data_IF_308754550397
#
_entry.id   IF_308754550397
#
_cell.length_a   1.000
_cell.length_b   1.000
_cell.length_c   1.000
_cell.angle_alpha   90.00
_cell.angle_beta   90.00
_cell.angle_gamma   90.00
#
_symmetry.space_group_name_H-M   'P 1'
#
loop_
_entity.id
_entity.type
_entity.pdbx_description
1 polymer ?
#
# COMPACT_ATOMS: atom_id res chain seq x y z
N UNK A 1 1.80 19.59 3.13
CA UNK A 1 2.79 18.47 3.86
C UNK A 1 3.05 16.88 3.59
N UNK A 2 3.86 16.44 4.16
CA UNK A 2 4.61 15.00 3.70
C UNK A 2 2.76 14.63 4.12
N UNK A 3 2.76 12.80 3.94
CA UNK A 3 1.67 12.52 4.43
C UNK A 3 2.06 11.36 5.52
N UNK A 4 1.48 11.25 6.25
CA UNK A 4 2.38 10.35 7.48
C UNK A 4 1.69 9.13 7.68
N UNK A 5 2.71 7.61 8.16
CA UNK A 5 2.05 6.49 8.47
C UNK A 5 1.24 6.55 9.65
N UNK A 6 -0.02 6.83 9.61
CA UNK A 6 -0.50 5.92 10.80
C UNK A 6 -0.72 5.29 11.62
N UNK A 7 -1.00 4.10 10.53
CA UNK A 7 -1.31 2.60 10.53
C UNK A 7 -0.19 1.49 9.93
N UNK A 8 -0.08 0.40 10.10
CA UNK A 8 0.56 -0.35 9.62
C UNK A 8 -0.42 -1.95 9.92
N UNK A 9 -1.39 -2.72 8.59
CA UNK A 9 -1.76 -3.61 8.69
C UNK A 9 -1.46 -4.70 8.07
N UNK A 10 -1.37 -5.88 8.09
CA UNK A 10 -1.34 -7.31 7.31
C UNK A 10 -2.83 -7.66 7.97
N UNK A 11 -2.88 -8.49 6.75
CA UNK A 11 -4.20 -9.35 6.77
C UNK A 11 -3.88 -10.68 6.47
N UNK A 12 -3.01 -11.52 7.63
CA UNK A 12 -2.25 -12.78 7.39
C UNK A 12 -3.15 -14.19 6.47
N UNK A 13 -4.53 -14.06 7.04
CA UNK A 13 -5.12 -14.91 6.29
C UNK A 13 -6.20 -14.31 5.22
N UNK A 14 -6.69 -14.81 4.26
CA UNK A 14 -7.71 -14.24 3.55
C UNK A 14 -8.95 -14.12 3.96
N UNK A 15 -9.69 -12.80 4.31
CA UNK A 15 -10.86 -12.58 4.46
C UNK A 15 -11.23 -12.43 6.02
N UNK A 16 -10.35 -12.78 7.01
CA UNK A 16 -10.22 -12.66 8.20
C UNK A 16 -9.55 -11.53 8.74
N UNK A 17 -9.47 -11.06 9.87
CA UNK A 17 -8.97 -9.61 10.71
C UNK A 17 -7.73 -9.44 10.69
N UNK A 18 -6.93 -8.34 10.95
CA UNK A 18 -6.13 -7.49 10.55
C UNK A 18 -4.97 -7.84 12.00
N UNK A 19 -3.86 -7.73 11.68
CA UNK A 19 -2.57 -7.35 12.52
C UNK A 19 -2.52 -5.74 12.77
N UNK A 20 -2.09 -5.09 14.12
CA UNK A 20 -1.53 -3.93 13.87
C UNK A 20 0.14 -4.30 13.83
N UNK A 21 0.81 -3.87 13.05
CA UNK A 21 2.63 -3.44 13.12
C UNK A 21 3.09 -2.20 13.25
N UNK A 22 3.95 -1.86 14.36
CA UNK A 22 4.45 -0.97 13.92
C UNK A 22 6.26 -0.62 13.38
N UNK A 23 6.31 -1.67 12.24
CA UNK A 23 6.86 -1.77 11.22
C UNK A 23 7.18 -2.64 10.58
N UNK A 24 7.51 -2.59 9.13
CA UNK A 24 7.97 -3.20 8.36
C UNK A 24 9.13 -3.39 7.16
N UNK A 25 9.64 -4.24 7.11
CA UNK A 25 10.71 -4.30 5.67
C UNK A 25 10.50 -5.00 4.60
N UNK A 26 9.96 -3.65 4.02
CA UNK A 26 9.81 -3.93 2.39
C UNK A 26 11.04 -4.77 1.69
N UNK A 27 10.29 -5.38 0.87
CA UNK A 27 11.40 -5.60 -0.08
C UNK A 27 10.98 -5.85 -1.87
N UNK A 28 11.53 -5.71 -2.54
CA UNK A 28 11.30 -5.60 -4.14
C UNK A 28 10.94 -6.95 -4.71
N UNK A 29 9.53 -6.54 -5.67
CA UNK A 29 9.58 -7.51 -6.33
C UNK A 29 8.61 -8.89 -5.48
N UNK A 30 8.22 -8.22 -3.84
CA UNK A 30 7.06 -8.97 -2.98
C UNK A 30 6.04 -8.17 -2.54
N UNK A 31 5.14 -8.52 -2.11
CA UNK A 31 4.20 -7.44 -1.24
C UNK A 31 4.46 -7.04 0.29
N UNK A 32 3.02 -6.89 0.38
CA UNK A 32 3.40 -6.09 2.60
C UNK A 32 3.10 -8.14 3.28
N UNK A 33 4.36 -7.65 3.60
CA UNK A 33 5.47 -8.62 4.71
C UNK A 33 4.42 -9.56 5.11
N UNK A 34 3.98 -10.65 4.98
CA UNK A 34 3.31 -11.93 5.27
C UNK A 34 1.93 -11.68 5.14
N UNK A 35 1.01 -10.80 4.40
CA UNK A 35 0.36 -10.21 3.77
C UNK A 35 -0.64 -11.30 2.88
N UNK A 36 -1.74 -11.76 3.23
CA UNK A 36 -2.55 -12.81 2.44
C UNK A 36 -1.65 -13.97 2.59
N UNK A 37 -0.93 -14.80 2.50
CA UNK A 37 0.07 -15.19 3.37
C UNK A 37 -0.71 -16.59 3.17
N UNK A 38 -2.00 -17.10 4.23
CA UNK A 38 -2.88 -17.75 3.78
C UNK A 38 -3.99 -17.85 3.22
N UNK A 39 -4.64 -18.68 3.11
CA UNK A 39 -5.79 -19.07 2.88
C UNK A 39 -6.83 -20.06 2.98
N UNK A 40 -8.08 -20.24 3.77
CA UNK A 40 -9.25 -20.99 3.61
C UNK A 40 -9.95 -21.13 2.43
N UNK A 41 -9.06 -22.42 1.69
CA UNK A 41 -9.57 -22.73 0.64
C UNK A 41 -10.91 -23.52 0.28
N UNK A 42 -11.95 -23.82 -0.44
CA UNK A 42 -12.70 -24.82 -0.23
C UNK A 42 -12.54 -25.97 -1.36
N UNK A 43 -12.33 -27.41 -0.71
CA UNK A 43 -11.44 -28.41 -1.64
C UNK A 43 -12.00 -29.09 -2.42
N UNK A 44 -13.64 -28.71 -2.96
CA UNK A 44 -14.67 -29.17 -3.87
C UNK A 44 -14.34 -27.98 -5.04
N UNK A 45 -13.40 -26.68 -5.07
CA UNK A 45 -13.52 -25.62 -5.60
C UNK A 45 -11.91 -25.79 -6.50
N UNK A 46 -12.24 -24.77 -7.57
CA UNK A 46 -10.67 -24.67 -8.32
C UNK A 46 -9.33 -25.16 -7.50
N UNK A 47 -8.49 -25.74 -8.39
CA UNK A 47 -7.12 -26.42 -7.40
C UNK A 47 -6.09 -25.46 -7.73
N UNK A 48 -5.46 -25.07 -5.99
CA UNK A 48 -4.41 -24.88 -5.83
C UNK A 48 -3.10 -25.58 -5.60
N UNK A 49 -2.14 -24.77 -6.39
CA UNK A 49 -0.92 -25.75 -6.66
C UNK A 49 -0.04 -24.27 -6.00
N UNK A 50 0.42 -24.99 -4.76
CA UNK A 50 1.31 -24.16 -3.85
C UNK A 50 2.97 -23.68 -4.29
N UNK A 51 3.28 -24.60 -5.17
CA UNK A 51 4.55 -24.57 -6.04
C UNK A 51 4.74 -23.76 -7.29
N UNK A 52 3.42 -23.33 -7.51
CA UNK A 52 3.17 -22.54 -8.83
C UNK A 52 3.14 -20.99 -8.75
N UNK A 53 3.87 -20.00 -9.24
CA UNK A 53 3.37 -18.30 -8.70
C UNK A 53 2.15 -18.04 -9.89
N UNK A 54 0.99 -17.82 -9.28
CA UNK A 54 -0.27 -17.53 -9.85
C UNK A 54 -0.27 -16.61 -11.14
N UNK A 55 -0.64 -16.94 -12.46
CA UNK A 55 -0.53 -16.62 -13.49
C UNK A 55 -2.13 -15.76 -13.79
N UNK A 56 -2.80 -14.59 -14.23
CA UNK A 56 -3.82 -14.26 -14.85
C UNK A 56 -3.73 -15.08 -16.07
N UNK A 57 -4.91 -15.96 -16.81
CA UNK A 57 -5.09 -16.20 -17.67
C UNK A 57 -6.49 -15.57 -18.16
N UNK A 58 -5.98 -15.20 -19.50
CA UNK A 58 -7.16 -14.52 -19.91
C UNK A 58 -8.21 -13.00 -19.86
N UNK A 59 -7.45 -12.04 -19.34
CA UNK A 59 -7.95 -11.10 -19.11
C UNK A 59 -8.12 -10.07 -20.19
N UNK A 60 -7.23 -10.32 -21.60
CA UNK A 60 -7.73 -9.41 -22.68
C UNK A 60 -7.33 -10.47 -24.06
N UNK A 61 -8.72 -10.68 -24.48
CA UNK A 61 -8.94 -11.31 -25.97
C UNK A 61 -9.74 -12.52 -25.88
N UNK A 62 -11.31 -12.41 -26.96
CA UNK A 62 -11.58 -12.68 -27.46
C UNK A 62 -11.00 -14.20 -27.95
N UNK A 63 -11.46 -15.12 -27.70
CA UNK A 63 -10.81 -16.80 -27.64
C UNK A 63 -10.90 -17.39 -26.84
N UNK A 64 -11.64 -18.14 -26.30
CA UNK A 64 -11.46 -19.09 -25.20
C UNK A 64 -11.40 -20.73 -26.37
N UNK A 65 -10.24 -20.92 -26.75
CA UNK A 65 -9.32 -22.54 -27.25
C UNK A 65 -9.47 -22.91 -25.72
N UNK A 66 -9.75 -24.13 -25.22
CA UNK A 66 -9.46 -25.12 -24.86
C UNK A 66 -7.80 -25.74 -24.75
N UNK A 67 -7.44 -25.36 -23.59
CA UNK A 67 -5.66 -26.20 -23.61
C UNK A 67 -5.63 -27.11 -22.16
N UNK A 68 -5.68 -28.49 -22.55
CA UNK A 68 -5.33 -29.05 -21.52
C UNK A 68 -5.39 -29.23 -20.38
N UNK A 69 -5.28 -30.71 -19.66
CA UNK A 69 -4.89 -31.36 -17.98
C UNK A 69 -3.53 -30.96 -17.95
N UNK A 70 -3.47 -30.10 -17.28
CA UNK A 70 -1.66 -30.13 -16.77
C UNK A 70 -1.66 -28.74 -16.01
N UNK A 71 -1.36 -28.87 -14.79
CA UNK A 71 -1.18 -27.88 -13.77
C UNK A 71 -0.97 -26.29 -14.46
N UNK A 72 -1.93 -25.19 -13.85
CA UNK A 72 -1.36 -23.98 -14.13
C UNK A 72 -2.07 -23.51 -13.30
N UNK A 73 -0.86 -23.00 -12.28
CA UNK A 73 -1.68 -21.84 -10.97
C UNK A 73 -2.47 -20.92 -11.53
N UNK A 74 -3.62 -20.44 -11.37
CA UNK A 74 -4.36 -19.33 -11.83
C UNK A 74 -4.62 -18.60 -10.66
N UNK A 75 -4.80 -17.65 -10.89
CA UNK A 75 -5.47 -16.50 -10.16
C UNK A 75 -6.60 -17.20 -9.36
N UNK A 76 -6.81 -17.31 -8.33
CA UNK A 76 -7.84 -18.03 -7.81
C UNK A 76 -9.02 -16.76 -7.43
N UNK A 77 -10.30 -16.74 -8.02
CA UNK A 77 -11.26 -15.81 -7.69
C UNK A 77 -11.92 -16.19 -5.90
N UNK A 78 -11.83 -15.32 -5.71
CA UNK A 78 -13.03 -15.25 -3.87
C UNK A 78 -13.39 -15.77 -3.95
N UNK A 79 -14.29 -16.77 -4.82
CA UNK A 79 -15.49 -17.75 -4.47
C UNK A 79 -14.71 -18.83 -4.38
N UNK A 80 -13.75 -18.80 -4.39
CA UNK A 80 -12.74 -20.75 -3.89
C UNK A 80 -12.74 -20.59 -2.74
N UNK A 81 -12.73 -19.27 -1.66
CA UNK A 81 -12.34 -19.46 -0.52
C UNK A 81 -13.58 -19.13 0.93
N UNK A 82 -13.83 -19.25 1.92
CA UNK A 82 -13.94 -18.91 2.99
C UNK A 82 -13.85 -17.45 3.16
N UNK A 83 -13.98 -16.74 2.64
CA UNK A 83 -13.94 -15.63 3.23
C UNK A 83 -15.14 -14.52 3.26
N UNK A 84 -14.75 -13.02 3.16
CA UNK A 84 -15.70 -12.29 3.31
C UNK A 84 -17.07 -11.97 2.34
N UNK A 85 -16.56 -12.53 1.05
CA UNK A 85 -17.18 -12.73 -0.12
C UNK A 85 -18.03 -14.11 0.05
N UNK A 86 -18.04 -15.33 0.55
CA UNK A 86 -18.36 -16.28 0.69
C UNK A 86 -19.70 -16.46 2.03
N UNK A 87 -18.76 -15.99 2.98
CA UNK A 87 -19.25 -16.25 4.07
C UNK A 87 -19.35 -14.91 5.08
N UNK A 88 -19.67 -13.78 4.35
CA UNK A 88 -19.73 -12.71 5.30
C UNK A 88 -20.38 -12.53 6.59
N UNK A 89 -21.58 -13.15 7.11
CA UNK A 89 -22.11 -13.05 8.58
C UNK A 89 -21.89 -14.22 9.53
N UNK A 90 -20.89 -15.02 8.73
CA UNK A 90 -20.10 -16.68 9.53
C UNK A 90 -18.87 -15.53 10.47
N UNK A 91 -18.28 -15.14 9.49
CA UNK A 91 -17.06 -14.33 9.25
C UNK A 91 -17.22 -13.23 10.65
N UNK A 92 -18.36 -12.28 10.29
CA UNK A 92 -18.78 -11.34 11.17
C UNK A 92 -18.68 -11.89 12.29
N UNK A 93 -18.91 -12.99 13.08
CA UNK A 93 -19.25 -12.91 14.27
C UNK A 93 -17.76 -13.70 14.89
N UNK A 94 -16.77 -13.65 14.54
CA UNK A 94 -15.63 -14.52 14.39
C UNK A 94 -14.82 -12.90 14.64
N UNK A 95 -13.87 -12.75 15.89
CA UNK A 95 -13.01 -11.64 16.28
C UNK A 95 -11.06 -13.13 15.84
N UNK A 96 -10.42 -12.34 14.72
CA UNK A 96 -9.16 -13.27 14.66
C UNK A 96 -7.81 -12.40 14.66
N UNK A 97 -7.06 -13.29 15.01
CA UNK A 97 -5.38 -12.66 15.34
C UNK A 97 -4.44 -13.48 14.83
N UNK A 98 -3.64 -13.05 14.30
CA UNK A 98 -2.25 -13.95 13.39
C UNK A 98 -1.24 -13.63 14.11
N UNK A 99 -0.52 -14.27 14.92
CA UNK A 99 1.07 -14.26 15.30
C UNK A 99 2.15 -14.54 14.28
N UNK A 100 2.38 -13.64 13.48
CA UNK A 100 3.32 -13.84 12.40
C UNK A 100 4.95 -14.17 12.86
N UNK A 101 5.43 -14.36 14.41
CA UNK A 101 6.19 -14.93 14.65
C UNK A 101 6.26 -16.55 14.69
N UNK A 102 4.90 -16.61 15.14
CA UNK A 102 4.72 -18.10 15.35
C UNK A 102 4.01 -18.98 14.70
N UNK A 103 3.74 -18.35 13.82
CA UNK A 103 2.31 -18.44 12.75
C UNK A 103 1.05 -19.01 13.26
N UNK A 104 0.88 -18.00 14.35
CA UNK A 104 -0.49 -18.89 15.22
C UNK A 104 -1.34 -17.69 14.76
N UNK A 105 -2.66 -18.83 14.53
CA UNK A 105 -4.12 -17.95 14.41
C UNK A 105 -4.81 -18.49 15.63
N UNK A 106 -5.50 -17.35 15.92
CA UNK A 106 -6.28 -17.24 17.53
C UNK A 106 -7.87 -16.90 16.26
N UNK A 107 -8.65 -17.63 17.11
CA UNK A 107 -10.35 -17.04 16.78
C UNK A 107 -10.96 -17.30 18.17
N UNK A 108 -11.83 -16.04 18.26
CA UNK A 108 -12.80 -15.76 19.32
C UNK A 108 -14.00 -15.26 18.68
N UNK A 109 -15.05 -15.78 19.54
CA UNK A 109 -16.12 -15.34 19.48
C UNK A 109 -16.23 -13.67 19.26
N UNK A 110 -16.54 -13.09 18.85
CA UNK A 110 -16.13 -11.82 18.63
C UNK A 110 -17.25 -10.97 20.03
N UNK A 111 -18.61 -11.89 20.13
CA UNK A 111 -19.74 -11.12 20.88
C UNK A 111 -19.46 -11.72 22.30
N UNK A 112 -18.92 -12.40 22.91
CA UNK A 112 -18.57 -13.02 23.91
C UNK A 112 -16.96 -13.05 24.14
N UNK A 113 -15.78 -12.97 23.59
CA UNK A 113 -14.58 -13.35 24.00
C UNK A 113 -14.05 -14.26 24.16
N UNK A 114 -14.91 -15.53 23.93
CA UNK A 114 -14.84 -16.93 23.67
C UNK A 114 -13.92 -17.42 23.04
N UNK A 115 -13.06 -18.01 23.24
CA UNK A 115 -11.73 -18.94 22.42
C UNK A 115 -12.74 -20.05 22.04
N UNK A 116 -12.27 -19.95 20.40
CA UNK A 116 -12.99 -20.93 19.01
C UNK A 116 -12.06 -21.73 19.01
N UNK A 117 -11.01 -21.13 19.12
CA UNK A 117 -9.42 -22.29 18.11
C UNK A 117 -8.61 -21.31 18.45
N UNK A 118 -7.11 -22.03 18.24
CA UNK A 118 -6.08 -21.94 18.46
C UNK A 118 -4.99 -22.46 17.64
N UNK A 119 -4.50 -22.35 17.03
CA UNK A 119 -3.10 -23.43 16.29
C UNK A 119 -2.49 -22.48 15.07
N UNK A 120 -1.33 -23.10 15.46
CA UNK A 120 0.09 -23.24 14.62
C UNK A 120 -0.30 -23.46 13.09
N UNK A 121 -0.35 -22.88 12.17
CA UNK A 121 -0.73 -22.99 11.33
C UNK A 121 0.43 -24.17 10.19
N UNK A 122 1.28 -24.13 10.52
CA UNK A 122 2.33 -24.75 10.13
C UNK A 122 2.68 -25.94 10.99
N UNK A 123 2.37 -26.45 11.94
CA UNK A 123 1.95 -27.38 12.59
C UNK A 123 1.32 -28.46 12.34
N UNK A 124 1.39 -29.83 12.07
CA UNK A 124 0.44 -30.94 11.52
C UNK A 124 -0.97 -30.65 12.07
N UNK A 125 -0.53 -31.19 13.11
CA UNK A 125 -1.81 -31.96 14.32
C UNK A 125 -2.55 -31.05 14.14
N UNK A 126 -1.68 -28.90 14.25
CA UNK A 126 -3.15 -27.95 14.32
C UNK A 126 -3.11 -27.55 13.46
N UNK A 127 -2.66 -27.96 12.28
CA UNK A 127 -3.53 -27.24 10.97
C UNK A 127 -4.58 -28.51 10.73
N UNK A 128 -4.45 -29.69 10.92
CA UNK A 128 -5.80 -30.46 10.94
C UNK A 128 -6.69 -30.13 11.54
N UNK A 129 -6.16 -29.71 12.77
CA UNK A 129 -7.49 -28.94 13.68
C UNK A 129 -8.53 -28.23 13.51
N UNK A 130 -8.00 -27.03 12.73
CA UNK A 130 -7.99 -25.71 11.74
C UNK A 130 -9.03 -25.91 11.09
N UNK A 131 -8.41 -26.84 9.59
CA UNK A 131 -9.39 -27.27 8.50
C UNK A 131 -10.41 -27.89 9.18
N UNK A 132 -10.75 -28.73 10.51
CA UNK A 132 -11.47 -29.89 10.55
C UNK A 132 -12.79 -28.59 11.30
N UNK A 133 -12.35 -27.65 12.27
CA UNK A 133 -13.14 -26.78 12.55
C UNK A 133 -13.58 -25.77 12.05
N UNK A 134 -12.87 -24.95 10.78
CA UNK A 134 -13.42 -24.25 9.33
C UNK A 134 -14.58 -25.05 8.50
N UNK A 135 -14.52 -26.41 8.55
CA UNK A 135 -15.28 -27.30 7.80
C UNK A 135 -16.33 -27.55 8.48
N UNK A 136 -16.71 -27.95 9.61
CA UNK A 136 -17.50 -28.24 10.44
C UNK A 136 -17.98 -26.70 10.53
N UNK A 137 -17.44 -24.87 10.95
CA UNK A 137 -18.14 -24.34 10.98
C UNK A 137 -19.23 -23.41 9.77
N UNK A 138 -18.61 -23.85 8.85
CA UNK A 138 -19.43 -23.64 7.24
C UNK A 138 -20.24 -24.50 6.39
N UNK A 139 -19.63 -25.72 7.40
CA UNK A 139 -20.44 -27.02 6.66
C UNK A 139 -20.18 -27.22 5.64
N UNK A 140 -19.07 -26.85 4.90
CA UNK A 140 -18.67 -27.01 3.59
C UNK A 140 -16.74 -27.78 3.53
N UNK A 141 -16.13 -28.58 3.11
CA UNK A 141 -14.80 -28.75 3.54
C UNK A 141 -13.92 -27.74 2.78
N UNK A 142 -13.56 -27.34 3.83
CA UNK A 142 -12.37 -26.04 3.96
C UNK A 142 -10.79 -26.81 4.38
N UNK A 143 -10.06 -26.42 3.33
CA UNK A 143 -8.31 -25.94 3.50
C UNK A 143 -7.55 -25.44 3.82
N UNK A 144 -6.32 -24.99 4.94
CA UNK A 144 -5.68 -24.31 4.69
C UNK A 144 -4.42 -24.24 3.79
N UNK A 145 -4.72 -23.34 2.54
CA UNK A 145 -3.61 -23.11 2.06
C UNK A 145 -2.71 -21.68 2.10
N UNK A 146 -1.34 -22.18 1.93
CA UNK A 146 -0.02 -21.04 2.10
C UNK A 146 0.17 -20.96 0.49
N UNK A 147 0.52 -19.60 0.34
CA UNK A 147 0.98 -19.35 -0.61
C UNK A 147 2.98 -19.24 -0.22
N UNK A 148 3.29 -19.47 -1.54
CA UNK A 148 4.78 -19.79 -1.70
C UNK A 148 5.47 -19.14 -2.57
N UNK A 149 6.67 -18.55 -2.62
CA UNK A 149 7.41 -17.49 -3.86
C UNK A 149 6.85 -16.09 -3.04
N UNK A 150 6.83 -15.22 -4.38
CA UNK A 150 6.05 -13.79 -4.33
C UNK A 150 4.69 -13.94 -4.45
N UNK A 151 4.33 -14.85 -4.03
CA UNK A 151 2.50 -15.47 -4.59
C UNK A 151 1.81 -14.90 -2.85
N UNK A 152 0.89 -14.15 -3.55
CA UNK A 152 -0.54 -14.20 -2.03
C UNK A 152 -2.02 -14.15 -2.27
N UNK A 153 -2.89 -14.11 -1.65
CA UNK A 153 -4.20 -14.83 -1.61
C UNK A 153 -4.56 -13.51 -2.07
N UNK A 154 -4.48 -12.59 -3.05
CA UNK A 154 -5.18 -10.96 -3.02
C UNK A 154 -6.36 -11.30 -3.82
N UNK A 155 -7.16 -9.98 -3.60
CA UNK A 155 -8.31 -10.01 -3.95
C UNK A 155 -8.64 -9.06 -5.12
N UNK A 156 -8.16 -8.95 -6.25
CA UNK A 156 -8.00 -7.93 -7.29
C UNK A 156 -7.69 -8.52 -8.41
N UNK A 157 -7.58 -8.62 -9.62
CA UNK A 157 -7.17 -9.09 -10.88
C UNK A 157 -6.38 -7.83 -10.99
N UNK A 158 -6.65 -6.78 -10.96
CA UNK A 158 -5.77 -5.10 -10.72
C UNK A 158 -4.59 -5.42 -10.11
N UNK A 159 -4.10 -6.31 -9.16
CA UNK A 159 -2.98 -7.08 -8.74
C UNK A 159 -2.39 -7.19 -9.90
N UNK A 160 -2.40 -8.44 -10.17
CA UNK A 160 -2.12 -9.00 -11.35
C UNK A 160 -1.90 -8.42 -12.32
N UNK A 161 -2.94 -7.65 -12.74
CA UNK A 161 -2.63 -6.67 -14.33
C UNK A 161 -1.14 -6.00 -13.92
N UNK A 162 -0.96 -5.33 -13.05
CA UNK A 162 -0.08 -4.22 -12.82
C UNK A 162 1.42 -5.08 -12.07
N UNK A 163 1.64 -6.01 -11.63
CA UNK A 163 2.62 -7.11 -10.84
C UNK A 163 2.74 -8.32 -11.55
N UNK A 164 3.26 -9.00 -12.55
CA UNK A 164 3.15 -10.84 -12.68
C UNK A 164 3.13 -11.52 -11.71
N UNK A 165 3.45 -10.90 -10.30
CA UNK A 165 3.73 -11.52 -9.04
C UNK A 165 1.92 -11.31 -8.25
N UNK A 166 1.39 -10.62 -8.61
CA UNK A 166 0.16 -10.15 -7.91
C UNK A 166 0.06 -9.48 -6.81
N UNK A 167 1.62 -9.43 -6.16
CA UNK A 167 1.84 -8.90 -5.06
C UNK A 167 1.67 -7.40 -5.43
N UNK A 168 0.74 -6.35 -4.65
CA UNK A 168 0.41 -4.98 -4.10
C UNK A 168 0.36 -4.82 -3.13
N UNK A 169 0.69 -3.71 -2.85
CA UNK A 169 0.83 -2.97 -1.19
C UNK A 169 -0.38 -1.93 -1.44
N UNK A 170 -1.89 -2.35 -0.43
CA UNK A 170 -2.85 -1.28 -1.17
C UNK A 170 -2.58 -0.45 0.67
N UNK A 171 -2.68 1.28 -0.09
CA UNK A 171 -2.61 2.77 0.52
C UNK A 171 -4.06 2.94 0.85
N UNK A 172 -4.17 3.78 1.97
CA UNK A 172 -5.82 4.41 2.28
C UNK A 172 -5.43 5.86 2.80
N UNK A 173 -5.68 7.17 2.50
CA UNK A 173 -5.83 8.05 3.34
C UNK A 173 -6.81 8.09 3.78
N UNK A 174 -7.13 8.45 5.39
CA UNK A 174 -7.48 8.56 6.47
C UNK A 174 -8.51 9.75 5.95
N UNK A 175 -8.22 10.86 5.62
CA UNK A 175 -8.47 12.18 4.97
C UNK A 175 -9.77 12.22 3.92
N UNK A 176 -9.40 10.56 3.18
CA UNK A 176 -10.17 10.34 2.12
C UNK A 176 -11.59 9.59 2.57
N UNK A 177 -11.16 8.67 3.61
CA UNK A 177 -12.14 8.25 4.34
C UNK A 177 -12.98 8.65 5.23
N UNK A 178 -12.41 10.07 5.61
CA UNK A 178 -13.21 10.91 6.59
C UNK A 178 -14.12 11.99 5.57
N UNK A 179 -13.88 12.23 4.43
CA UNK A 179 -14.28 12.86 3.39
C UNK A 179 -15.72 12.34 2.98
N UNK A 180 -15.80 10.78 2.77
CA UNK A 180 -16.33 10.16 2.09
C UNK A 180 -17.75 10.52 3.51
N UNK A 181 -17.29 9.84 4.24
CA UNK A 181 -18.49 10.14 5.73
C UNK A 181 -18.71 11.17 5.93
N UNK A 182 -18.09 12.22 5.91
CA UNK A 182 -18.82 13.32 5.48
C UNK A 182 -19.77 13.76 4.86
N UNK A 183 -19.51 13.27 3.55
CA UNK A 183 -20.43 13.84 2.07
C UNK A 183 -21.75 13.11 2.68
N UNK A 184 -21.26 11.68 3.03
CA UNK A 184 -23.06 10.89 3.20
C UNK A 184 -23.28 10.77 4.52
N UNK A 185 -22.66 11.69 5.28
CA UNK A 185 -24.01 12.17 6.62
C UNK A 185 -23.41 11.28 7.48
N UNK A 186 -22.47 10.52 7.49
CA UNK A 186 -22.31 9.18 8.34
C UNK A 186 -21.41 9.49 9.64
N UNK A 187 -21.72 10.56 10.84
CA UNK A 187 -21.41 10.99 12.19
C UNK A 187 -21.02 9.79 13.11
N UNK A 188 -22.37 8.56 12.78
CA UNK A 188 -22.51 7.75 14.03
C UNK A 188 -22.40 5.93 13.58
N UNK A 189 -21.67 5.68 13.46
CA UNK A 189 -20.38 5.95 13.43
C UNK A 189 -19.89 6.18 11.94
N UNK A 190 -18.79 7.21 11.84
CA UNK A 190 -18.22 7.33 10.55
C UNK A 190 -17.42 5.73 9.96
N UNK A 191 -17.28 6.12 8.94
CA UNK A 191 -16.49 5.22 8.01
C UNK A 191 -14.87 5.18 8.89
N UNK A 192 -14.46 3.67 8.97
CA UNK A 192 -12.91 3.05 9.40
C UNK A 192 -11.86 3.26 7.93
N UNK A 193 -11.21 3.41 8.14
CA UNK A 193 -10.08 2.74 7.15
C UNK A 193 -10.38 1.55 7.13
N UNK A 194 -10.32 0.51 7.97
CA UNK A 194 -9.73 -0.78 8.17
C UNK A 194 -11.34 -1.71 7.39
N UNK A 195 -12.04 -0.87 7.33
CA UNK A 195 -13.46 -1.66 5.91
C UNK A 195 -13.06 -1.65 4.43
N UNK A 196 -11.41 -0.65 3.90
CA UNK A 196 -11.07 -0.66 3.04
C UNK A 196 -9.94 -1.69 2.53
N UNK A 197 -9.30 -2.57 3.60
CA UNK A 197 -8.19 -3.55 4.15
C UNK A 197 -7.22 -2.94 3.69
N UNK A 198 -5.98 -1.52 3.61
CA UNK A 198 -5.71 -0.99 3.52
C UNK A 198 -4.13 -1.62 4.73
N UNK A 199 -2.76 -1.97 3.61
CA UNK A 199 -2.00 -2.44 4.46
C UNK A 199 -1.19 -1.35 4.64
N UNK A 200 -0.99 -0.09 4.61
CA UNK A 200 -0.98 1.42 4.65
C UNK A 200 -1.54 2.63 4.87
N UNK A 201 -2.12 2.70 5.87
CA UNK A 201 -2.98 4.20 6.48
C UNK A 201 -1.97 5.61 6.37
N UNK A 202 -2.17 6.91 5.66
CA UNK A 202 -1.70 7.61 6.09
C UNK A 202 -2.72 8.54 6.63
N UNK A 203 -2.36 9.37 7.39
CA UNK A 203 -2.53 11.35 7.81
C UNK A 203 -1.80 12.28 7.28
N UNK A 204 -2.68 13.15 7.72
CA UNK A 204 -1.57 14.79 7.49
C UNK A 204 -1.50 15.04 5.91
N UNK A 205 -2.16 14.54 4.93
CA UNK A 205 -2.82 14.30 3.90
C UNK A 205 -3.67 14.88 3.27
N UNK A 206 -4.25 15.99 2.43
CA UNK A 206 -5.12 16.16 1.94
C UNK A 206 -5.98 15.06 1.54
N UNK A 207 -7.47 15.43 1.40
CA UNK A 207 -8.38 14.52 0.72
C UNK A 207 -7.87 13.93 -0.54
N UNK A 208 -8.18 12.95 -1.32
CA UNK A 208 -7.91 12.00 -2.26
C UNK A 208 -6.76 12.67 -3.10
N UNK A 209 -5.68 13.30 -2.29
CA UNK A 209 -4.31 13.27 -2.66
C UNK A 209 -3.52 12.48 -3.18
N UNK A 210 -3.76 11.32 -2.67
CA UNK A 210 -3.41 10.06 -3.19
C UNK A 210 -3.16 9.81 -4.03
N UNK A 211 -4.21 10.04 -5.09
CA UNK A 211 -4.70 9.70 -6.47
C UNK A 211 -3.46 11.09 -7.34
N UNK A 212 -3.17 11.61 -7.07
CA UNK A 212 -2.07 12.57 -7.42
C UNK A 212 -0.32 11.59 -7.77
N UNK A 213 -0.06 10.73 -6.88
CA UNK A 213 0.67 9.80 -6.98
C UNK A 213 0.63 8.74 -7.49
N UNK A 214 -0.73 8.13 -8.43
CA UNK A 214 -0.68 7.56 -9.35
C UNK A 214 0.64 7.97 -10.53
N UNK A 215 1.35 6.67 -10.63
CA UNK A 215 2.29 6.63 -11.85
C UNK A 215 3.99 7.27 -11.39
N UNK A 216 3.87 7.55 -10.25
CA UNK A 216 5.21 8.09 -9.16
C UNK A 216 5.76 7.46 -8.58
N UNK A 217 7.12 7.90 -8.08
CA UNK A 217 7.94 7.00 -7.20
C UNK A 217 7.05 7.96 -5.47
N UNK A 218 7.12 7.06 -4.94
CA UNK A 218 7.19 7.63 -3.33
C UNK A 218 7.81 7.00 -2.56
N UNK A 219 8.69 7.85 -1.20
CA UNK A 219 9.41 7.81 -0.24
C UNK A 219 8.95 7.29 0.61
N UNK A 220 8.60 6.07 0.89
CA UNK A 220 8.12 5.86 2.37
C UNK A 220 9.14 5.53 3.02
N UNK A 221 9.39 6.03 4.73
CA UNK A 221 10.50 5.63 5.85
C UNK A 221 12.00 5.35 4.77
N UNK A 222 12.74 4.40 4.66
CA UNK A 222 13.76 4.11 3.97
C UNK A 222 13.65 3.55 2.60
N UNK A 223 12.55 3.03 2.21
CA UNK A 223 11.91 2.07 0.86
C UNK A 223 11.59 3.55 0.18
N UNK A 224 11.10 3.26 -1.20
CA UNK A 224 11.13 3.30 -2.45
C UNK A 224 9.74 2.60 -3.07
N UNK A 225 8.64 2.91 -3.17
CA UNK A 225 7.82 2.29 -3.65
C UNK A 225 7.36 3.39 -5.18
N UNK A 226 6.81 2.24 -6.27
CA UNK A 226 5.70 2.79 -7.12
C UNK A 226 3.87 2.52 -6.91
N UNK A 227 3.72 4.00 -7.28
CA UNK A 227 2.06 4.08 -7.11
C UNK A 227 1.25 3.96 -8.49
N UNK A 228 1.23 2.72 -8.57
CA UNK A 228 0.51 1.73 -9.89
C UNK A 228 -1.34 2.20 -10.25
N UNK A 229 -1.75 2.58 -9.40
CA UNK A 229 -3.28 2.61 -9.91
C UNK A 229 -3.93 3.19 -9.01
N UNK A 230 -4.97 3.41 -8.78
CA UNK A 230 -6.36 3.82 -8.15
C UNK A 230 -7.26 2.45 -7.70
N UNK A 231 -7.63 2.16 -6.27
CA UNK A 231 -8.15 0.78 -5.97
C UNK A 231 -8.94 1.01 -6.12
N UNK A 232 -10.00 0.07 -7.16
CA UNK A 232 -11.27 -0.03 -7.48
C UNK A 232 -12.32 -1.08 -5.92
N UNK A 233 -12.95 -0.25 -6.11
CA UNK A 233 -13.72 -1.07 -4.14
C UNK A 233 -15.22 -1.58 -5.01
N UNK A 234 -15.22 -2.83 -4.34
CA UNK A 234 -16.35 -3.73 -5.37
C UNK A 234 -17.40 -3.79 -3.48
N UNK A 235 -18.38 -4.76 -3.56
CA UNK A 235 -19.36 -5.05 -2.35
C UNK A 235 -18.95 -5.80 -0.80
N UNK A 236 -17.58 -6.25 -1.17
CA UNK A 236 -16.90 -6.71 -0.07
C UNK A 236 -16.60 -5.58 0.99
N UNK A 237 -16.32 -4.23 0.53
CA UNK A 237 -16.36 -3.13 1.97
C UNK A 237 -17.84 -2.34 2.38
N UNK A 238 -18.76 -3.25 1.83
CA UNK A 238 -19.83 -2.65 2.46
C UNK A 238 -20.19 -3.42 3.96
N UNK A 239 -19.07 -4.33 4.29
CA UNK A 239 -19.48 -4.43 5.76
C UNK A 239 -18.30 -4.27 6.67
N UNK A 240 -18.40 -3.69 7.86
CA UNK A 240 -17.60 -3.55 8.61
C UNK A 240 -17.23 -4.75 9.21
N UNK A 241 -15.97 -5.52 9.56
CA UNK A 241 -15.55 -6.21 10.25
C UNK A 241 -15.34 -5.96 11.69
N UNK A 242 -15.57 -4.90 12.00
CA UNK A 242 -15.33 -4.17 13.54
C UNK A 242 -17.12 -4.58 13.38
N UNK A 243 -18.15 -4.30 13.14
CA UNK A 243 -19.78 -4.53 13.93
C UNK A 243 -20.05 -5.67 14.33
N UNK A 244 -19.02 -6.93 14.11
CA UNK A 244 -19.45 -8.05 13.95
C UNK A 244 -20.72 -8.81 13.72
N UNK A 245 -21.77 -8.66 12.95
CA UNK A 245 -22.75 -8.75 12.25
C UNK A 245 -22.62 -9.38 10.94
N UNK A 246 -21.11 -8.87 10.29
CA UNK A 246 -20.93 -9.66 8.70
C UNK A 246 -22.17 -9.19 7.73
N UNK A 247 -23.14 -8.50 8.24
CA UNK A 247 -24.05 -7.85 7.94
C UNK A 247 -23.58 -6.78 6.23
N UNK A 248 -24.00 -6.46 5.09
CA UNK A 248 -23.81 -5.46 4.73
C UNK A 248 -24.73 -3.91 5.57
N UNK A 249 -23.76 -2.93 5.91
CA UNK A 249 -24.42 -1.84 6.48
C UNK A 249 -24.37 -0.65 5.62
N UNK A 250 -23.84 -0.50 4.76
CA UNK A 250 -23.50 0.30 3.61
C UNK A 250 -23.14 -0.35 2.62
N UNK A 251 -23.84 0.63 1.40
CA UNK A 251 -23.23 0.21 -0.29
C UNK A 251 -22.29 1.23 -0.39
N UNK A 252 -20.82 1.19 -0.21
CA UNK A 252 -19.81 2.11 -0.23
C UNK A 252 -19.43 2.43 -1.85
N UNK A 253 -19.53 1.12 -2.58
CA UNK A 253 -19.67 2.27 -4.17
C UNK A 253 -20.43 2.86 -4.94
N UNK A 254 -21.61 2.76 -3.96
CA UNK A 254 -23.08 3.42 -4.29
C UNK A 254 -22.83 5.21 -3.77
N UNK A 255 -22.15 4.89 -2.72
CA UNK A 255 -21.96 5.95 -2.11
C UNK A 255 -20.58 6.98 -2.66
N UNK A 256 -19.92 6.10 -3.37
CA UNK A 256 -18.53 7.21 -4.15
C UNK A 256 -19.40 7.36 -5.48
N UNK A 257 -19.67 6.45 -6.06
CA UNK A 257 -20.39 7.30 -7.54
C UNK A 257 -21.61 8.52 -6.99
N UNK A 258 -21.88 8.61 -5.81
CA UNK A 258 -22.91 9.60 -5.74
C UNK A 258 -22.39 10.83 -5.50
N UNK A 259 -21.38 10.60 -4.64
CA UNK A 259 -20.55 11.78 -3.77
C UNK A 259 -19.63 12.56 -4.42
N UNK A 260 -18.54 11.78 -5.44
CA UNK A 260 -17.65 11.94 -5.68
C UNK A 260 -17.47 10.95 -7.14
N UNK A 261 -18.39 11.28 -8.23
CA UNK A 261 -18.43 10.82 -9.52
C UNK A 261 -17.44 11.06 -10.58
N UNK A 262 -16.65 12.00 -10.25
CA UNK A 262 -15.01 12.52 -10.55
C UNK A 262 -14.15 11.44 -10.03
N UNK A 263 -14.48 11.14 -9.22
CA UNK A 263 -13.40 9.85 -8.73
C UNK A 263 -13.98 8.38 -8.56
N UNK A 264 -15.17 8.16 -9.33
CA UNK A 264 -15.47 6.82 -9.61
C UNK A 264 -15.64 6.57 -8.10
N UNK A 265 -15.65 4.14 -8.72
CA UNK A 265 -15.84 3.39 -7.33
C UNK A 265 -14.36 2.94 -7.05
N UNK A 266 -13.39 4.43 -6.92
CA UNK A 266 -12.17 4.11 -6.42
C UNK A 266 -11.74 4.74 -4.92
N UNK A 267 -10.56 4.23 -4.22
CA UNK A 267 -10.58 4.75 -3.20
C UNK A 267 -9.09 3.92 -2.55
N UNK A 268 -8.68 4.52 -1.94
CA UNK A 268 -7.09 4.72 -2.20
C UNK A 268 -6.35 3.79 -3.21
N UNK A 269 -5.07 3.64 -3.09
CA UNK A 269 -3.80 3.24 -4.18
C UNK A 269 -3.56 2.24 -4.04
N UNK A 270 -2.62 1.31 -4.98
CA UNK A 270 -2.05 -0.09 -5.25
C UNK A 270 -0.70 0.19 -5.75
N UNK A 271 0.46 -0.31 -4.83
CA UNK A 271 2.11 -0.24 -4.37
C UNK A 271 2.77 -0.99 -4.82
N UNK A 272 3.54 -0.93 -5.65
CA UNK A 272 4.84 -2.07 -5.50
C UNK A 272 6.09 -1.15 -4.39
N UNK A 273 6.66 -2.38 -4.43
CA UNK A 273 8.23 -2.17 -3.47
C UNK A 273 9.45 -1.82 -4.97
N UNK A 274 9.88 -0.52 -5.07
CA UNK A 274 11.06 -0.54 -6.11
C UNK A 274 12.30 -0.63 -5.58
N UNK A 275 12.52 -0.23 -4.06
CA UNK A 275 13.75 0.04 -3.30
C UNK A 275 13.04 -0.57 -2.19
N UNK A 276 13.93 -1.93 -1.81
CA UNK A 276 13.69 -2.33 0.05
C UNK A 276 14.10 -1.47 1.12
N UNK A 277 13.45 -1.49 2.14
CA UNK A 277 13.49 -0.58 3.04
C UNK A 277 12.80 -0.47 4.01
N UNK A 278 12.62 -0.50 5.74
CA UNK A 278 12.00 -0.41 6.35
C UNK A 278 10.90 1.01 6.43
N UNK A 279 9.76 0.71 6.84
CA UNK A 279 9.11 1.60 6.98
C UNK A 279 7.86 1.43 8.37
N UNK A 280 8.42 2.73 8.98
CA UNK A 280 7.22 2.40 10.26
C UNK A 280 6.42 3.77 10.29
N UNK A 281 5.29 3.06 11.44
CA UNK A 281 4.44 4.17 11.93
C UNK A 281 5.13 5.60 12.51
N UNK A 282 4.89 6.27 12.04
CA UNK A 282 5.34 7.66 12.37
C UNK A 282 5.96 8.60 10.54
N UNK A 283 6.56 7.37 10.15
CA UNK A 283 7.31 7.62 8.96
C UNK A 283 6.65 8.56 8.26
N UNK A 284 7.31 9.65 6.82
CA UNK A 284 6.43 10.30 6.25
C UNK A 284 6.30 9.52 4.74
N UNK A 285 5.37 9.61 3.87
CA UNK A 285 5.45 9.32 2.40
C UNK A 285 5.61 10.97 1.84
N UNK A 286 6.38 10.88 0.66
CA UNK A 286 6.72 12.25 -0.19
C UNK A 286 6.94 11.50 -1.59
N UNK A 287 6.19 12.50 -2.32
CA UNK A 287 6.60 12.35 -3.59
C UNK A 287 7.63 12.05 -3.91
N UNK A 288 8.89 11.37 -5.11
CA UNK A 288 10.03 11.91 -5.32
C UNK A 288 10.01 12.58 -6.45
N UNK A 289 10.59 13.61 -6.44
CA UNK A 289 10.61 14.60 -7.69
C UNK A 289 10.85 13.83 -8.73
N UNK A 290 10.07 14.30 -10.19
CA UNK A 290 10.53 13.35 -11.28
C UNK A 290 12.34 13.40 -11.72
N UNK A 291 12.74 12.52 -12.24
CA UNK A 291 14.12 12.56 -12.71
C UNK A 291 14.61 13.13 -13.47
N UNK A 292 14.19 14.19 -14.31
CA UNK A 292 14.48 15.13 -15.10
C UNK A 292 14.61 16.45 -14.49
N UNK A 293 13.70 16.52 -13.38
CA UNK A 293 14.06 17.66 -12.47
C UNK A 293 14.96 17.45 -11.48
N UNK A 294 15.61 16.25 -10.73
CA UNK A 294 16.92 15.87 -10.08
C UNK A 294 18.42 16.23 -11.35
N UNK A 295 17.87 15.77 -12.24
CA UNK A 295 18.86 15.78 -13.73
C UNK A 295 18.94 17.62 -14.17
N UNK A 296 17.62 17.85 -13.90
CA UNK A 296 17.96 19.86 -14.34
C UNK A 296 18.59 20.63 -13.15
N UNK A 297 18.23 20.46 -11.96
CA UNK A 297 18.95 20.91 -10.87
C UNK A 297 20.36 20.79 -10.85
N UNK A 298 20.73 19.48 -11.00
CA UNK A 298 22.42 18.91 -11.13
C UNK A 298 22.79 19.39 -12.44
N UNK A 299 22.37 19.66 -13.11
CA UNK A 299 23.09 20.67 -14.73
C UNK A 299 23.05 21.82 -14.23
N UNK A 300 21.87 22.63 -13.56
CA UNK A 300 22.03 23.85 -13.12
C UNK A 300 23.51 24.00 -12.26
N UNK A 301 23.25 22.98 -11.25
CA UNK A 301 24.51 23.05 -10.52
C UNK A 301 25.88 22.88 -10.66
N UNK A 302 25.83 22.31 -11.70
CA UNK A 302 27.00 22.21 -12.56
C UNK A 302 27.77 23.33 -13.43
N UNK A 303 26.75 23.94 -13.84
CA UNK A 303 26.96 25.22 -14.90
C UNK A 303 27.11 26.20 -14.11
N UNK A 304 26.32 26.85 -12.94
CA UNK A 304 26.75 27.38 -11.87
C UNK A 304 28.35 27.21 -11.04
N UNK A 305 28.54 25.82 -10.86
CA UNK A 305 30.31 25.70 -10.72
C UNK A 305 31.24 25.91 -11.26
N UNK A 306 30.90 25.34 -12.96
CA UNK A 306 31.86 26.01 -13.83
C UNK A 306 32.14 27.44 -14.12
N UNK A 307 30.95 28.08 -13.79
CA UNK A 307 30.66 30.07 -13.91
C UNK A 307 31.69 30.69 -13.23
N UNK A 308 31.81 29.84 -11.89
CA UNK A 308 32.26 30.10 -10.73
C UNK A 308 34.03 29.92 -10.68
N UNK A 309 34.44 28.97 -11.38
CA UNK A 309 35.74 28.39 -11.92
C UNK A 309 35.89 29.27 -12.98
N UNK A 310 35.60 29.78 -14.03
CA UNK A 310 35.83 30.80 -14.85
C UNK A 310 35.56 32.11 -14.40
N UNK A 311 34.85 32.62 -13.50
CA UNK A 311 35.55 33.96 -12.35
C UNK A 311 36.71 34.03 -12.25
N UNK A 312 36.94 32.82 -11.45
CA UNK A 312 38.00 33.05 -10.24
C UNK A 312 39.17 32.95 -11.62
N UNK A 313 39.35 31.92 -12.37
CA UNK A 313 40.39 31.91 -13.19
C UNK A 313 40.62 33.36 -14.16
N UNK A 314 39.52 34.10 -13.94
CA UNK A 314 39.33 35.54 -14.93
C UNK A 314 39.69 36.59 -14.39
N UNK A 315 40.10 36.29 -12.69
CA UNK A 315 40.29 37.23 -12.26
C UNK A 315 41.78 36.96 -11.72
N UNK A 316 42.88 37.63 -12.11
CA UNK A 316 44.04 37.62 -11.60
C UNK A 316 43.91 38.40 -9.93
N UNK A 317 43.99 38.07 -9.17
CA UNK A 317 43.78 37.91 -7.65
C UNK A 317 44.87 38.87 -7.39
N UNK A 318 44.94 40.40 -7.64
CA UNK A 318 46.49 41.08 -7.39
C UNK A 318 45.66 41.46 -5.87
N UNK A 319 46.64 41.25 -5.31
CA UNK A 319 46.46 41.08 -3.33
C UNK A 319 46.57 42.76 -2.98
N UNK A 320 46.80 43.56 -3.74
CA UNK A 320 46.17 45.06 -3.64
C UNK A 320 45.35 45.69 -3.32
N UNK A 321 44.44 45.69 -1.98
CA UNK A 321 43.53 46.11 -2.07
C UNK A 321 43.85 47.89 -1.19
N UNK A 322 42.93 48.80 -1.51
CA UNK A 322 43.15 50.24 -0.79
C UNK A 322 42.06 50.10 0.32
N UNK A 323 42.10 50.88 1.01
CA UNK A 323 41.06 50.73 2.32
C UNK A 323 40.06 51.06 1.71
N UNK A 324 38.73 51.28 2.24
CA UNK A 324 37.50 51.21 2.50
C UNK A 324 36.81 52.51 2.80
N UNK A 325 36.78 53.88 2.02
CA UNK A 325 36.33 54.97 2.30
C UNK A 325 34.80 55.11 1.39
N UNK A 326 33.99 55.31 2.27
CA UNK A 326 32.65 55.13 1.85
C UNK A 326 31.97 55.82 0.00
N UNK A 327 31.55 54.47 -0.54
CA UNK A 327 31.31 55.05 -2.06
C UNK A 327 31.20 54.47 -2.90
N UNK A 328 29.99 53.99 -3.28
CA UNK A 328 29.57 52.39 -4.11
C UNK A 328 30.20 51.65 -4.12
N UNK A 329 29.06 50.40 -3.41
CA UNK A 329 29.04 49.12 -3.83
C UNK A 329 30.00 48.58 -5.03
N UNK A 330 31.23 47.99 -5.23
CA UNK A 330 31.56 47.85 -6.49
C UNK A 330 30.73 46.86 -7.27
N UNK A 331 31.08 46.55 -8.29
CA UNK A 331 29.77 45.69 -9.22
C UNK A 331 30.31 44.18 -9.08
N UNK A 332 31.88 43.96 -8.66
CA UNK A 332 32.28 42.57 -7.82
C UNK A 332 31.72 41.96 -6.99
N UNK A 333 31.53 43.23 -5.90
CA UNK A 333 30.72 43.02 -4.62
C UNK A 333 29.18 42.59 -4.59
N UNK A 334 28.58 43.25 -5.47
CA UNK A 334 27.30 42.93 -6.26
C UNK A 334 27.66 41.64 -6.86
N UNK A 335 28.63 41.61 -7.93
CA UNK A 335 28.15 39.99 -8.43
C UNK A 335 28.19 38.96 -7.43
N UNK A 336 29.15 39.00 -6.47
CA UNK A 336 28.98 37.88 -5.38
C UNK A 336 28.42 38.01 -4.59
N UNK A 337 27.79 39.02 -4.01
CA UNK A 337 26.57 38.63 -3.37
C UNK A 337 25.32 38.26 -4.36
N UNK A 338 24.94 38.14 -5.18
CA UNK A 338 24.13 37.63 -6.11
C UNK A 338 24.14 36.17 -6.59
N UNK A 339 25.43 36.08 -7.11
CA UNK A 339 25.84 34.19 -6.80
C UNK A 339 25.54 33.69 -5.81
N UNK A 340 26.08 34.38 -4.30
CA UNK A 340 25.77 33.76 -3.12
C UNK A 340 24.04 33.66 -2.54
N UNK A 341 23.40 34.54 -2.94
CA UNK A 341 21.75 34.87 -2.92
C UNK A 341 21.07 33.55 -3.70
N UNK A 342 21.74 33.74 -5.60
CA UNK A 342 21.16 32.56 -6.32
C UNK A 342 21.84 30.86 -5.61
N UNK A 343 23.17 30.78 -5.05
CA UNK A 343 23.36 29.37 -4.79
C UNK A 343 22.81 29.76 -2.97
N UNK A 344 22.11 30.47 -2.40
CA UNK A 344 21.43 30.17 -1.19
C UNK A 344 20.13 29.69 -1.58
N UNK A 345 19.30 30.31 -2.75
CA UNK A 345 18.11 30.16 -3.30
C UNK A 345 17.89 28.61 -3.65
N UNK A 346 18.68 28.21 -4.34
CA UNK A 346 18.87 27.03 -5.08
C UNK A 346 19.27 25.88 -4.47
N UNK A 347 19.67 26.50 -2.76
CA UNK A 347 20.46 25.12 -2.30
C UNK A 347 18.90 24.98 -0.80
N UNK A 348 18.08 26.25 -0.58
CA UNK A 348 17.52 26.58 0.16
C UNK A 348 16.39 25.01 0.33
N UNK A 349 15.84 24.91 -1.38
CA UNK A 349 15.38 23.60 -1.05
C UNK A 349 15.65 22.11 -1.01
N UNK A 350 17.40 22.07 -0.85
CA UNK A 350 17.79 20.82 -0.53
C UNK A 350 18.10 20.79 0.68
N UNK A 351 17.91 21.50 1.76
CA UNK A 351 18.40 21.78 2.95
C UNK A 351 16.94 21.37 3.73
N UNK A 352 15.23 21.29 3.52
CA UNK A 352 14.21 21.03 4.02
C UNK A 352 13.94 19.66 3.20
N UNK A 353 14.96 19.01 2.97
CA UNK A 353 14.02 17.53 1.94
C UNK A 353 14.45 16.63 3.47
#
# INVERSE_FOLDING_TARGET
>A
MPAVVSDLWRYAVKGLDRDSLDSVDLQPGAGFPADRRWALHFEDAEPFDPQQPARLQGAHGAGAEQVSKGGNSRWLHKSNFLCAFTAPELLGELETCFEGASDVLTVRRRSSGELLLRACLTAAADLARAEAWFSELHGRAVRVVQASGPHHFGNTPAGFSHDPSGCVIHLVNAATVASLSAAASLSSPPLHPARFRPNIVVSAAPEWSEFRWVGRRVRAGSAILEVLSRTVRCPAVNVDARHGSGKADIDVPALLSRHYPQHGPYLGVYLRVVRGGVLRVGDTIAVEPAPWVLALAAAAAAAVLAGVEVLLASHDLDESLPPLTGGAIDNGTLLRASTLLVLALLLHPLQRL
#
